data_IF_267664648587
#
_entry.id   IF_267664648587
#
_cell.length_a   1.000
_cell.length_b   1.000
_cell.length_c   1.000
_cell.angle_alpha   90.00
_cell.angle_beta   90.00
_cell.angle_gamma   90.00
#
_symmetry.space_group_name_H-M   'P 1'
#
loop_
_entity.id
_entity.type
_entity.pdbx_description
1 polymer ?
#
# COMPACT_ATOMS: atom_id res chain seq x y z
N UNK A 1 -30.65 6.82 1.83
CA UNK A 1 -29.75 5.81 2.44
C UNK A 1 -29.59 4.56 2.49
N UNK A 2 -29.17 3.52 1.76
CA UNK A 2 -28.79 2.37 2.51
C UNK A 2 -27.66 1.96 3.33
N UNK A 3 -27.97 2.36 4.74
CA UNK A 3 -27.04 2.72 6.05
C UNK A 3 -26.28 1.74 5.65
N UNK A 4 -25.12 1.84 5.40
CA UNK A 4 -24.31 0.56 5.30
C UNK A 4 -23.42 1.18 7.17
N UNK A 5 -24.57 0.25 7.84
CA UNK A 5 -24.89 0.58 9.41
C UNK A 5 -22.54 -0.51 9.59
N UNK A 6 -21.86 0.37 10.21
CA UNK A 6 -20.52 -0.37 11.16
C UNK A 6 -20.96 -0.22 12.52
N UNK A 7 -20.31 -0.79 13.15
CA UNK A 7 -20.51 -0.53 15.07
C UNK A 7 -19.90 0.16 15.59
N UNK A 8 -20.75 1.16 16.34
CA UNK A 8 -20.53 2.39 17.19
C UNK A 8 -19.43 2.22 17.72
N UNK A 9 -18.16 2.61 17.72
CA UNK A 9 -17.42 2.30 18.89
C UNK A 9 -16.80 3.70 19.40
N UNK A 10 -16.57 3.68 20.73
CA UNK A 10 -16.01 4.29 21.95
C UNK A 10 -14.56 4.62 21.11
N UNK A 11 -14.10 6.18 20.46
CA UNK A 11 -12.75 6.24 20.08
C UNK A 11 -11.77 6.14 20.86
N UNK A 12 -12.07 6.74 21.96
CA UNK A 12 -11.54 6.87 24.00
C UNK A 12 -10.30 7.86 23.43
N UNK A 13 -11.08 8.99 23.42
CA UNK A 13 -10.43 10.26 23.13
C UNK A 13 -9.11 10.31 24.30
N UNK A 14 -8.98 9.92 25.22
CA UNK A 14 -8.21 10.11 26.46
C UNK A 14 -7.19 9.17 25.82
N UNK A 15 -6.86 8.16 25.41
CA UNK A 15 -6.09 6.95 24.77
C UNK A 15 -5.55 7.32 23.91
N UNK A 16 -6.00 8.32 22.95
CA UNK A 16 -5.79 8.44 21.65
C UNK A 16 -4.94 9.73 21.98
N UNK A 17 -5.36 10.55 22.94
CA UNK A 17 -4.20 11.91 23.54
C UNK A 17 -2.64 11.59 24.16
N UNK A 18 -3.17 10.68 25.42
CA UNK A 18 -2.13 10.02 25.51
C UNK A 18 -0.55 9.10 24.86
N UNK A 19 -1.47 8.77 23.53
CA UNK A 19 -0.59 8.24 22.56
C UNK A 19 -0.02 9.41 21.77
N UNK A 20 -0.63 10.24 21.52
CA UNK A 20 -0.05 11.14 20.50
C UNK A 20 0.91 12.23 21.56
N UNK A 21 0.95 11.93 22.38
CA UNK A 21 1.86 12.98 23.11
C UNK A 21 2.71 11.99 23.46
N UNK A 22 2.92 10.78 23.58
CA UNK A 22 4.28 9.79 24.07
C UNK A 22 4.85 10.16 22.07
N UNK A 23 3.75 10.42 21.16
CA UNK A 23 5.12 10.32 20.04
C UNK A 23 5.65 12.08 20.32
N UNK A 24 5.36 13.01 20.59
CA UNK A 24 5.79 13.63 20.56
C UNK A 24 7.10 14.10 21.84
N UNK A 25 6.91 13.14 22.92
CA UNK A 25 7.79 12.96 23.48
C UNK A 25 9.03 12.32 22.97
N UNK A 26 8.42 11.34 22.27
CA UNK A 26 9.46 10.31 21.55
C UNK A 26 10.68 11.48 20.31
N UNK A 27 9.64 12.13 19.51
CA UNK A 27 10.53 12.60 18.46
C UNK A 27 11.47 13.94 19.13
N UNK A 28 10.88 14.16 20.50
CA UNK A 28 12.02 15.17 20.75
C UNK A 28 13.25 14.39 21.73
N UNK A 29 12.98 13.07 21.53
CA UNK A 29 14.44 12.17 22.25
C UNK A 29 14.69 11.19 21.35
N UNK A 30 14.12 11.01 20.07
CA UNK A 30 14.78 10.39 19.24
C UNK A 30 14.37 11.08 17.70
N UNK A 31 15.67 10.49 16.80
CA UNK A 31 15.37 10.58 15.21
C UNK A 31 14.44 9.50 15.01
N UNK A 32 13.81 8.59 15.47
CA UNK A 32 13.54 7.25 14.93
C UNK A 32 12.01 7.55 14.19
N UNK A 33 11.37 9.29 15.37
CA UNK A 33 9.84 9.97 14.63
C UNK A 33 10.29 11.16 14.11
N UNK A 34 9.91 11.65 12.94
CA UNK A 34 9.35 13.01 12.78
C UNK A 34 8.14 13.29 12.59
N UNK A 35 7.94 14.26 12.52
CA UNK A 35 6.77 14.95 11.64
C UNK A 35 6.25 16.09 11.56
N UNK A 36 5.48 16.14 10.10
CA UNK A 36 5.41 16.96 9.36
C UNK A 36 3.61 17.98 9.48
N UNK A 37 3.83 18.98 9.75
CA UNK A 37 2.28 19.90 9.70
C UNK A 37 1.89 20.27 8.20
N UNK A 38 0.95 20.04 8.21
CA UNK A 38 0.13 20.47 6.86
C UNK A 38 -1.30 21.28 7.15
N UNK A 39 -1.25 22.74 7.10
CA UNK A 39 -2.51 23.28 7.01
C UNK A 39 -3.41 23.24 6.01
N UNK A 40 -4.54 22.99 6.35
CA UNK A 40 -5.63 22.55 5.18
C UNK A 40 -6.56 23.75 5.17
N UNK A 41 -8.05 23.76 4.89
CA UNK A 41 -9.05 24.21 4.78
C UNK A 41 -9.26 25.15 5.83
N UNK A 42 -10.23 26.12 6.37
CA UNK A 42 -10.53 26.82 7.42
C UNK A 42 -9.33 26.58 8.94
N UNK A 43 -8.10 26.92 7.99
CA UNK A 43 -6.99 27.07 8.87
C UNK A 43 -6.64 25.62 9.51
N UNK A 44 -7.26 24.82 9.15
CA UNK A 44 -7.27 23.39 10.45
C UNK A 44 -5.53 22.37 10.26
N UNK A 45 -5.22 22.68 10.91
CA UNK A 45 -3.61 21.45 10.95
C UNK A 45 -3.84 20.42 11.09
N UNK A 46 -3.22 19.90 11.03
CA UNK A 46 -3.28 18.67 10.88
C UNK A 46 -1.15 18.05 10.67
N UNK A 47 -1.03 17.47 11.92
CA UNK A 47 0.26 16.54 11.63
C UNK A 47 0.54 15.38 11.52
N UNK A 48 1.02 14.58 10.99
CA UNK A 48 1.45 13.45 10.39
C UNK A 48 2.47 12.98 10.94
N UNK A 49 2.62 11.75 11.72
CA UNK A 49 3.83 10.94 12.18
C UNK A 49 4.20 10.43 11.73
N UNK A 50 5.36 9.94 11.14
CA UNK A 50 6.34 8.92 10.30
C UNK A 50 7.36 8.76 10.84
N UNK A 51 7.23 7.19 11.57
CA UNK A 51 8.49 6.27 11.84
C UNK A 51 9.19 5.61 11.32
N UNK A 52 10.16 5.77 11.30
CA UNK A 52 11.59 4.89 11.03
C UNK A 52 11.28 4.09 10.66
N UNK A 53 11.24 3.11 8.92
CA UNK A 53 11.03 1.96 8.78
C UNK A 53 11.34 0.55 9.64
N UNK A 54 12.92 0.84 9.67
CA UNK A 54 13.92 -0.23 10.68
C UNK A 54 12.99 -0.34 12.12
N UNK A 55 12.57 0.68 12.55
CA UNK A 55 12.40 0.89 14.42
C UNK A 55 10.91 -0.12 14.79
N UNK A 56 9.93 -0.31 13.49
CA UNK A 56 8.88 -1.25 13.73
C UNK A 56 9.49 -2.36 13.90
N UNK A 57 10.81 -2.74 12.92
CA UNK A 57 11.29 -3.98 13.16
C UNK A 57 12.15 -4.66 14.73
N UNK A 58 12.65 -3.78 14.49
CA UNK A 58 13.91 -3.65 15.57
C UNK A 58 13.42 -3.24 17.32
N UNK A 59 12.64 -2.23 17.37
CA UNK A 59 12.12 -1.26 18.50
C UNK A 59 11.00 -1.44 18.66
N UNK A 60 10.12 -2.36 18.17
CA UNK A 60 8.30 -1.91 18.22
C UNK A 60 8.23 -1.69 19.63
N UNK A 61 8.01 -2.38 21.00
CA UNK A 61 7.90 -1.96 22.03
C UNK A 61 8.86 -0.43 22.52
N UNK A 62 9.35 0.25 22.06
CA UNK A 62 10.08 1.68 21.97
C UNK A 62 8.68 2.78 21.31
N UNK A 63 7.72 2.57 20.24
CA UNK A 63 6.72 2.99 19.61
C UNK A 63 5.69 3.11 20.76
N UNK A 64 5.12 4.27 20.75
CA UNK A 64 3.69 4.39 21.43
C UNK A 64 2.36 4.06 20.49
N UNK A 65 2.47 3.49 19.22
CA UNK A 65 2.01 2.69 18.37
C UNK A 65 2.35 2.25 17.22
N UNK A 66 1.99 1.26 16.59
CA UNK A 66 2.54 0.74 15.44
C UNK A 66 1.77 1.26 14.24
N UNK A 67 0.67 2.23 14.21
CA UNK A 67 0.22 2.74 12.99
C UNK A 67 1.15 3.33 12.14
N UNK A 68 0.93 3.19 10.81
CA UNK A 68 1.43 3.57 9.51
C UNK A 68 0.85 4.12 8.49
N UNK A 69 1.17 5.25 8.52
CA UNK A 69 0.07 6.72 8.35
C UNK A 69 -0.83 7.36 9.28
N UNK A 70 0.07 8.34 9.89
CA UNK A 70 -1.16 8.71 10.78
C UNK A 70 -1.03 10.06 10.69
N UNK A 71 -2.44 10.32 10.93
CA UNK A 71 -2.31 11.94 11.12
C UNK A 71 -3.18 12.57 12.26
N UNK A 72 -2.89 13.98 12.90
CA UNK A 72 -3.45 14.30 14.67
C UNK A 72 -3.76 15.64 14.15
N UNK A 73 -4.77 15.90 14.91
CA UNK A 73 -5.40 17.29 14.78
C UNK A 73 -5.38 17.75 16.18
N UNK A 74 -5.28 18.77 16.80
CA UNK A 74 -5.19 19.27 17.84
C UNK A 74 -6.05 20.35 18.24
N UNK A 75 -7.27 19.94 19.21
CA UNK A 75 -8.01 20.96 19.42
C UNK A 75 -8.50 21.47 21.03
N UNK A 76 -8.43 22.81 21.23
CA UNK A 76 -8.54 22.83 22.63
C UNK A 76 -7.91 22.16 23.45
N UNK A 77 -6.34 21.80 23.09
CA UNK A 77 -5.74 20.98 23.72
C UNK A 77 -5.76 19.47 23.66
N UNK A 78 -6.67 18.93 23.42
CA UNK A 78 -6.97 17.69 23.20
C UNK A 78 -6.25 17.21 21.71
N UNK A 79 -5.79 16.13 21.55
CA UNK A 79 -5.41 15.33 20.25
C UNK A 79 -6.32 14.45 20.01
N UNK A 80 -6.75 13.88 18.52
CA UNK A 80 -7.69 13.38 17.95
C UNK A 80 -7.03 12.85 16.88
N UNK A 81 -7.05 11.46 16.34
CA UNK A 81 -6.81 11.15 14.97
C UNK A 81 -7.65 11.12 14.34
N UNK A 82 -7.15 11.75 12.97
CA UNK A 82 -7.68 12.00 11.62
C UNK A 82 -7.55 10.85 10.65
N UNK A 83 -6.27 10.32 10.70
CA UNK A 83 -5.83 9.45 9.79
C UNK A 83 -5.33 8.51 10.11
N UNK A 84 -6.05 7.00 10.27
CA UNK A 84 -5.29 5.93 10.50
C UNK A 84 -5.13 4.57 9.69
N UNK A 85 -3.82 4.72 9.46
CA UNK A 85 -3.59 3.47 8.33
C UNK A 85 -2.70 2.32 9.28
N UNK A 86 -3.02 1.25 9.04
CA UNK A 86 -2.98 -0.19 9.22
C UNK A 86 -1.90 0.06 10.29
N UNK A 87 -1.95 -1.07 11.29
CA UNK A 87 -0.39 -1.29 12.24
C UNK A 87 1.00 -1.65 10.93
N UNK A 88 2.00 -1.21 11.04
CA UNK A 88 3.01 -2.06 10.22
C UNK A 88 2.98 -3.64 10.46
N UNK A 89 2.44 -4.23 9.43
CA UNK A 89 2.65 -5.75 9.19
C UNK A 89 3.80 -5.90 8.35
N UNK A 90 4.55 -7.20 8.09
CA UNK A 90 5.66 -8.13 8.10
C UNK A 90 5.14 -9.21 7.26
N UNK A 91 6.23 -9.46 5.92
CA UNK A 91 6.22 -10.71 4.88
C UNK A 91 6.42 -12.22 6.27
N UNK A 92 6.18 -12.73 5.93
CA UNK A 92 6.08 -14.28 6.23
C UNK A 92 8.06 -14.37 6.38
N UNK A 93 8.39 -14.84 7.74
CA UNK A 93 9.79 -14.95 7.68
C UNK A 93 10.80 -13.70 8.08
N UNK A 94 10.03 -13.15 7.52
CA UNK A 94 10.32 -11.40 8.12
C UNK A 94 10.72 -11.14 9.29
N UNK A 95 10.42 -11.31 10.57
CA UNK A 95 10.15 -11.52 12.35
C UNK A 95 10.06 -12.49 12.51
N UNK A 96 10.01 -12.45 14.22
CA UNK A 96 9.82 -13.55 14.93
C UNK A 96 7.93 -13.65 15.07
N UNK A 97 7.71 -12.55 14.97
CA UNK A 97 6.51 -13.28 14.78
C UNK A 97 5.33 -13.24 13.53
N UNK A 98 6.66 -13.35 12.49
CA UNK A 98 5.84 -13.75 10.87
C UNK A 98 6.21 -15.20 10.61
N UNK A 99 6.83 -15.83 11.83
CA UNK A 99 7.60 -17.11 11.90
C UNK A 99 6.36 -18.43 11.24
N UNK A 100 5.82 -19.12 10.71
CA UNK A 100 4.99 -20.17 10.76
C UNK A 100 4.79 -20.75 11.92
N UNK A 101 5.88 -21.50 12.97
CA UNK A 101 5.51 -21.81 14.23
C UNK A 101 4.58 -20.64 14.98
N UNK A 102 5.29 -19.33 14.83
CA UNK A 102 4.32 -18.75 15.83
C UNK A 102 3.14 -17.99 15.16
N UNK A 103 2.90 -17.71 13.84
CA UNK A 103 1.83 -17.53 13.19
C UNK A 103 0.65 -19.23 13.74
N UNK A 104 0.58 -20.18 13.79
CA UNK A 104 -0.01 -21.60 14.17
C UNK A 104 -0.24 -21.61 15.61
N UNK A 105 0.78 -20.80 16.56
CA UNK A 105 0.52 -20.83 17.90
C UNK A 105 0.12 -19.59 18.51
N UNK A 106 0.18 -18.78 18.18
CA UNK A 106 -0.05 -17.23 18.85
C UNK A 106 -1.03 -16.21 17.73
N UNK A 107 -1.69 -16.70 16.88
CA UNK A 107 -2.88 -16.41 15.82
C UNK A 107 -4.26 -17.27 16.23
N UNK A 108 -5.10 -16.64 15.85
CA UNK A 108 -6.75 -17.13 15.80
C UNK A 108 -7.31 -16.52 14.23
N UNK A 109 -8.02 -17.60 14.06
CA UNK A 109 -9.33 -16.71 12.87
C UNK A 109 -10.49 -16.69 13.03
N UNK A 110 -11.01 -16.37 12.19
CA UNK A 110 -11.03 -16.22 10.49
C UNK A 110 -9.41 -16.03 10.11
N UNK A 111 -9.27 -16.28 9.16
CA UNK A 111 -7.93 -15.58 8.57
C UNK A 111 -8.81 -15.15 7.20
N UNK A 112 -8.88 -13.67 7.21
CA UNK A 112 -9.13 -13.30 5.83
C UNK A 112 -7.75 -13.12 5.02
N UNK A 113 -7.81 -13.28 3.73
CA UNK A 113 -7.22 -13.69 3.05
C UNK A 113 -7.42 -12.44 1.72
N UNK A 114 -6.83 -11.49 1.69
CA UNK A 114 -7.19 -9.90 0.86
C UNK A 114 -5.96 -9.86 -0.08
N UNK A 115 -6.73 -9.77 -1.70
CA UNK A 115 -5.32 -9.64 -2.67
C UNK A 115 -4.63 -8.53 -2.18
N UNK A 116 -3.40 -8.44 -2.39
CA UNK A 116 -2.34 -7.47 -2.28
C UNK A 116 -2.31 -6.65 -3.41
N UNK A 117 -3.67 -5.85 -3.63
CA UNK A 117 -3.09 -4.69 -4.90
C UNK A 117 -1.58 -4.14 -4.97
N UNK A 118 -1.55 -3.83 -6.38
CA UNK A 118 -0.03 -3.43 -6.54
C UNK A 118 -0.17 -1.87 -7.29
N UNK A 119 -0.04 -1.19 -6.42
CA UNK A 119 -0.35 0.43 -6.17
C UNK A 119 0.48 1.12 -4.98
N UNK A 120 -0.20 2.58 -5.06
CA UNK A 120 0.02 3.64 -4.03
C UNK A 120 -1.20 3.41 -2.73
N UNK A 121 -0.52 3.33 -1.26
CA UNK A 121 -1.27 3.62 -1.01
C UNK A 121 -2.24 5.15 -0.38
N UNK A 122 -3.46 5.13 0.06
CA UNK A 122 -4.44 6.38 0.03
C UNK A 122 -4.90 6.12 1.02
N UNK A 123 -5.14 7.03 2.06
CA UNK A 123 -5.71 7.62 2.86
C UNK A 123 -7.28 8.56 2.70
N UNK A 124 -8.76 7.96 3.11
CA UNK A 124 -9.73 9.37 2.71
C UNK A 124 -10.50 9.65 4.02
N UNK A 125 -10.01 10.44 5.05
CA UNK A 125 -10.92 10.86 5.88
C UNK A 125 -11.98 11.80 5.69
N UNK A 126 -12.52 12.00 6.76
CA UNK A 126 -13.25 13.57 7.08
C UNK A 126 -12.67 14.33 7.52
N UNK A 127 -12.73 15.88 7.26
CA UNK A 127 -12.20 17.16 7.50
C UNK A 127 -13.41 17.60 8.04
N UNK A 128 -14.49 17.32 7.86
CA UNK A 128 -15.74 18.09 8.51
C UNK A 128 -16.87 17.24 7.89
N UNK A 129 -18.09 17.37 8.26
CA UNK A 129 -19.13 16.61 7.45
C UNK A 129 -19.28 16.90 5.80
N UNK A 130 -19.09 17.65 5.43
CA UNK A 130 -19.33 18.29 3.81
C UNK A 130 -18.29 17.86 3.16
N UNK A 131 -16.37 18.04 4.01
CA UNK A 131 -15.41 17.96 3.01
C UNK A 131 -14.43 16.69 3.12
N UNK A 132 -13.89 16.50 2.11
CA UNK A 132 -13.10 14.93 2.84
C UNK A 132 -11.85 15.60 2.74
N UNK A 133 -10.55 14.83 3.02
CA UNK A 133 -9.26 15.14 3.33
C UNK A 133 -8.59 13.43 2.64
N UNK A 134 -7.64 13.47 1.41
CA UNK A 134 -7.15 12.52 0.92
C UNK A 134 -5.61 12.83 1.02
N UNK A 135 -5.26 11.62 1.33
CA UNK A 135 -3.58 11.71 2.10
C UNK A 135 -2.74 10.68 1.24
N UNK A 136 -1.66 10.80 0.75
CA UNK A 136 -0.67 9.49 0.33
C UNK A 136 0.12 9.44 1.74
N UNK A 137 0.62 8.09 1.82
CA UNK A 137 1.64 7.79 2.85
C UNK A 137 1.78 8.57 4.49
N UNK A 138 1.83 9.49 3.81
CA UNK A 138 2.35 10.56 4.68
C UNK A 138 2.09 12.16 4.04
N UNK A 139 1.37 12.21 3.34
CA UNK A 139 1.85 13.87 2.62
C UNK A 139 -0.25 14.32 1.99
N UNK A 140 -0.08 15.10 2.34
CA UNK A 140 -1.22 15.69 1.89
C UNK A 140 -0.89 17.28 0.71
N UNK A 141 -1.26 17.41 -0.52
CA UNK A 141 -1.12 17.93 -1.48
C UNK A 141 -1.61 19.26 -1.24
N UNK A 142 -1.02 20.46 -1.32
CA UNK A 142 -1.73 22.08 -0.90
C UNK A 142 -3.05 22.21 -2.01
N UNK A 143 -2.65 21.98 -3.33
CA UNK A 143 -4.03 21.21 -3.93
C UNK A 143 -4.51 20.06 -3.74
N UNK A 144 -5.99 19.73 -3.29
CA UNK A 144 -6.05 18.67 -3.35
C UNK A 144 -6.30 18.19 -4.91
N UNK A 145 -6.24 18.69 -5.58
CA UNK A 145 -6.87 18.19 -7.24
C UNK A 145 -5.40 17.80 -7.85
N UNK A 146 -4.16 18.21 -7.34
CA UNK A 146 -2.93 18.31 -7.56
C UNK A 146 -2.87 16.76 -8.39
N UNK A 147 -2.69 16.67 -10.04
CA UNK A 147 -2.28 15.09 -10.94
C UNK A 147 -1.27 14.79 -11.19
N UNK A 148 -0.20 15.87 -10.34
CA UNK A 148 1.22 15.25 -9.48
C UNK A 148 1.42 14.24 -8.66
N UNK A 149 0.48 14.36 -7.81
CA UNK A 149 0.94 14.31 -6.15
C UNK A 149 -0.30 12.51 -5.76
N UNK A 150 0.15 12.10 -5.12
CA UNK A 150 -0.78 10.61 -5.29
C UNK A 150 -1.85 11.00 -4.53
N UNK A 151 -1.99 11.78 -3.50
CA UNK A 151 -2.94 12.02 -2.87
C UNK A 151 -4.26 12.71 -3.49
N UNK A 152 -3.68 13.64 -4.60
CA UNK A 152 -4.42 14.29 -5.89
C UNK A 152 -4.95 13.49 -6.63
N UNK A 153 -4.23 12.61 -6.97
CA UNK A 153 -4.33 11.89 -7.71
C UNK A 153 -5.54 10.56 -7.33
N UNK A 154 -5.43 10.15 -6.05
CA UNK A 154 -6.44 10.10 -5.22
C UNK A 154 -7.68 10.58 -5.18
N UNK A 155 -7.37 11.99 -4.78
CA UNK A 155 -9.17 12.52 -4.58
C UNK A 155 -9.50 12.36 -5.97
N UNK A 156 -9.03 13.06 -7.25
CA UNK A 156 -9.62 12.80 -8.43
C UNK A 156 -10.36 11.52 -8.55
N UNK A 157 -9.57 10.16 -8.56
CA UNK A 157 -10.66 9.09 -8.17
C UNK A 157 -11.77 8.98 -7.50
N UNK A 158 -11.33 9.66 -6.20
CA UNK A 158 -12.51 9.15 -5.08
C UNK A 158 -13.56 10.23 -5.68
N UNK A 159 -13.28 11.45 -6.59
CA UNK A 159 -14.31 11.87 -6.88
C UNK A 159 -15.03 11.46 -7.94
N UNK A 160 -14.27 10.29 -9.13
CA UNK A 160 -14.73 9.97 -10.06
C UNK A 160 -15.85 8.13 -9.71
N UNK A 161 -15.26 7.42 -8.80
CA UNK A 161 -16.12 6.84 -8.32
C UNK A 161 -17.19 7.18 -7.30
N UNK A 162 -17.05 8.08 -6.55
CA UNK A 162 -18.72 8.42 -5.99
C UNK A 162 -19.54 8.67 -7.34
N UNK A 163 -19.02 9.42 -8.23
CA UNK A 163 -20.14 9.80 -9.31
C UNK A 163 -20.85 8.83 -9.91
N UNK A 164 -20.02 7.52 -10.23
CA UNK A 164 -20.17 6.00 -10.74
C UNK A 164 -21.32 5.83 -10.22
N UNK A 165 -22.05 6.17 -9.01
CA UNK A 165 -23.15 5.43 -7.55
C UNK A 165 -23.82 6.50 -7.40
N UNK A 166 -23.32 8.22 -8.15
CA UNK A 166 -24.49 9.01 -7.83
C UNK A 166 -24.33 9.64 -6.58
N UNK A 167 -23.27 9.66 -6.26
CA UNK A 167 -22.48 9.83 -4.26
C UNK A 167 -22.25 11.61 -4.72
N UNK A 168 -21.98 12.68 -3.87
CA UNK A 168 -20.78 13.80 -3.74
C UNK A 168 -20.20 13.36 -2.65
N UNK A 169 -18.92 14.38 -3.01
CA UNK A 169 -18.05 14.26 -1.98
C UNK A 169 -18.94 14.48 -0.16
N UNK A 170 -19.74 15.36 -0.28
CA UNK A 170 -20.94 15.31 1.10
C UNK A 170 -20.84 13.96 1.67
N UNK A 171 -21.52 13.34 0.83
CA UNK A 171 -21.96 11.85 1.39
C UNK A 171 -21.11 11.20 1.92
N UNK A 172 -20.08 10.91 1.09
CA UNK A 172 -18.67 10.38 2.18
C UNK A 172 -18.10 11.07 3.50
N UNK A 173 -17.99 12.21 2.81
CA UNK A 173 -17.63 12.96 4.21
C UNK A 173 -18.12 13.00 5.63
N UNK A 174 -19.48 12.86 5.35
CA UNK A 174 -21.08 12.64 6.27
C UNK A 174 -20.64 11.42 7.26
N UNK A 175 -20.70 10.59 5.99
CA UNK A 175 -20.57 8.95 6.33
C UNK A 175 -18.77 8.60 7.70
N UNK A 176 -17.98 9.39 7.18
CA UNK A 176 -17.13 9.19 7.67
C UNK A 176 -16.66 9.80 8.90
N UNK A 177 -17.64 11.08 9.03
CA UNK A 177 -17.29 12.16 10.12
C UNK A 177 -18.13 11.22 11.10
N UNK A 178 -19.26 10.77 10.98
CA UNK A 178 -19.84 9.94 11.77
C UNK A 178 -19.49 8.70 12.62
N UNK A 179 -18.83 7.97 11.48
CA UNK A 179 -18.38 6.93 12.05
C UNK A 179 -16.66 7.19 12.67
N UNK A 180 -16.15 7.79 12.59
CA UNK A 180 -14.94 8.76 13.26
C UNK A 180 -13.79 7.19 12.43
N UNK A 181 -13.80 6.70 11.31
CA UNK A 181 -12.89 6.18 10.41
C UNK A 181 -12.35 6.81 9.24
N UNK A 182 -11.32 6.05 8.79
CA UNK A 182 -10.35 6.10 7.83
C UNK A 182 -10.58 5.08 6.80
N UNK A 183 -10.87 5.67 5.42
CA UNK A 183 -11.01 4.59 4.45
C UNK A 183 -9.06 4.27 3.95
N UNK A 184 -9.29 3.22 3.84
CA UNK A 184 -7.66 3.00 3.21
C UNK A 184 -7.62 1.96 1.66
N UNK A 185 -7.25 3.40 0.81
CA UNK A 185 -7.43 2.38 -0.68
C UNK A 185 -5.87 1.71 -1.43
N UNK A 186 -5.97 1.25 -2.35
CA UNK A 186 -4.54 1.36 -3.32
C UNK A 186 -4.94 1.82 -4.23
N UNK A 187 -4.02 2.80 -4.97
CA UNK A 187 -4.61 3.48 -5.96
C UNK A 187 -3.43 2.75 -7.43
N UNK A 188 -3.93 2.42 -7.98
CA UNK A 188 -3.93 1.52 -9.19
C UNK A 188 -3.86 2.08 -10.55
N UNK A 189 -2.83 2.71 -11.18
CA UNK A 189 -3.45 3.52 -12.25
C UNK A 189 -1.86 3.70 -13.30
N UNK A 190 -1.84 2.82 -14.27
CA UNK A 190 -0.67 3.09 -15.03
C UNK A 190 -0.57 4.48 -16.10
N UNK A 191 -1.80 4.91 -16.11
CA UNK A 191 -1.27 6.15 -16.85
C UNK A 191 -0.94 7.70 -15.82
N UNK A 192 -0.68 7.01 -14.59
CA UNK A 192 0.05 7.94 -13.37
C UNK A 192 0.93 7.61 -12.99
N UNK A 193 1.05 6.10 -12.76
CA UNK A 193 2.25 5.65 -12.29
C UNK A 193 2.13 4.14 -12.16
N UNK A 194 3.38 3.47 -13.08
CA UNK A 194 3.24 2.15 -13.22
C UNK A 194 4.23 1.41 -12.20
N UNK A 195 3.57 0.22 -11.26
CA UNK A 195 4.48 -0.64 -10.32
C UNK A 195 5.22 -1.86 -11.01
N UNK A 196 4.04 -2.73 -11.18
CA UNK A 196 4.77 -4.00 -12.07
C UNK A 196 3.75 -4.49 -12.58
N UNK A 197 2.55 -4.69 -11.75
CA UNK A 197 1.44 -5.33 -12.42
C UNK A 197 0.72 -4.38 -13.07
N UNK A 198 -0.09 -4.72 -14.01
CA UNK A 198 -0.80 -3.54 -15.03
C UNK A 198 -2.33 -4.24 -14.50
N UNK A 199 -2.75 -2.12 -14.48
CA UNK A 199 -3.89 -1.46 -14.28
C UNK A 199 -4.48 -0.84 -15.11
N UNK A 200 -4.74 -1.08 -16.54
CA UNK A 200 -5.54 -0.08 -17.60
C UNK A 200 -6.57 -0.13 -17.62
N UNK A 201 -7.23 0.87 -18.62
CA UNK A 201 -8.69 1.06 -18.82
C UNK A 201 -9.45 1.25 -17.40
N UNK A 202 -10.47 0.25 -17.05
CA UNK A 202 -11.56 -0.54 -15.94
C UNK A 202 -10.71 -0.59 -14.87
N UNK A 203 -9.68 -1.12 -15.00
CA UNK A 203 -8.86 -1.87 -13.64
C UNK A 203 -8.12 -0.75 -12.93
N UNK A 204 -8.36 0.45 -13.95
CA UNK A 204 -7.92 1.77 -13.22
C UNK A 204 -8.62 2.16 -11.60
N UNK A 205 -7.82 2.72 -10.86
CA UNK A 205 -8.49 3.51 -9.57
C UNK A 205 -8.01 3.21 -8.50
N UNK A 206 -8.98 3.03 -7.30
CA UNK A 206 -8.90 3.34 -6.14
C UNK A 206 -9.59 1.86 -5.72
N UNK A 207 -9.23 0.53 -5.13
CA UNK A 207 -9.15 -0.24 -4.68
C UNK A 207 -9.31 -0.28 -2.64
N UNK A 208 -10.97 -0.36 -2.82
CA UNK A 208 -11.15 -0.36 -1.18
C UNK A 208 -10.23 -1.86 -0.50
N UNK A 209 -9.50 -1.34 0.19
CA UNK A 209 -9.00 -2.94 0.97
C UNK A 209 -9.50 -2.66 2.75
N UNK A 210 -9.14 -1.29 2.86
CA UNK A 210 -9.28 -1.11 4.73
C UNK A 210 -10.20 -0.21 5.07
N UNK A 211 -10.66 -0.17 6.44
CA UNK A 211 -11.05 0.55 7.16
C UNK A 211 -11.43 0.72 8.53
N UNK A 212 -10.52 1.70 9.12
CA UNK A 212 -10.02 1.52 10.03
C UNK A 212 -10.53 2.61 11.04
N UNK A 213 -10.95 2.02 12.33
CA UNK A 213 -11.06 3.50 13.41
C UNK A 213 -10.11 4.46 14.02
N UNK A 214 -10.58 5.68 14.10
CA UNK A 214 -9.29 6.66 14.48
C UNK A 214 -9.18 6.32 15.81
N UNK A 215 -8.86 5.00 16.09
CA UNK A 215 -8.51 4.79 17.50
C UNK A 215 -6.89 4.97 17.61
N UNK A 216 -6.42 4.72 18.32
CA UNK A 216 -4.86 4.54 19.33
C UNK A 216 -4.61 2.91 18.86
N UNK A 217 -4.79 1.98 19.12
CA UNK A 217 -4.97 0.46 18.85
C UNK A 217 -5.68 0.14 17.22
N UNK A 218 -5.18 -0.77 16.74
CA UNK A 218 -5.87 -1.01 15.43
C UNK A 218 -7.74 -1.96 15.66
N UNK A 219 -8.22 -1.27 14.24
CA UNK A 219 -9.59 -1.60 14.82
C UNK A 219 -9.87 -1.49 13.39
N UNK A 220 -9.70 -2.74 12.75
CA UNK A 220 -9.94 -2.57 11.89
C UNK A 220 -11.60 -3.50 10.91
N UNK A 221 -12.39 -2.96 10.31
CA UNK A 221 -13.38 -3.59 9.90
C UNK A 221 -13.19 -5.48 8.90
N UNK A 222 -14.08 -6.24 8.91
CA UNK A 222 -13.71 -7.24 8.17
C UNK A 222 -13.74 -7.19 7.35
N UNK A 223 -13.63 -7.90 5.89
CA UNK A 223 -13.21 -7.71 4.61
C UNK A 223 -14.46 -7.81 3.94
N UNK A 224 -15.47 -8.18 4.61
CA UNK A 224 -16.99 -8.25 3.94
C UNK A 224 -17.53 -6.86 3.88
N UNK A 225 -17.15 -6.21 5.04
CA UNK A 225 -17.68 -5.07 5.30
C UNK A 225 -17.18 -4.22 4.31
N UNK A 226 -15.89 -4.03 4.16
CA UNK A 226 -15.22 -3.10 3.36
C UNK A 226 -15.85 -3.44 2.32
N UNK A 227 -15.92 -4.27 1.60
CA UNK A 227 -16.32 -4.55 0.51
C UNK A 227 -18.03 -4.19 -0.31
N UNK A 228 -18.18 -4.13 0.39
CA UNK A 228 -20.05 -3.26 0.91
C UNK A 228 -19.82 -1.77 0.88
N UNK A 229 -19.08 -0.99 1.76
CA UNK A 229 -18.26 0.07 1.35
C UNK A 229 -17.88 0.13 0.33
N UNK A 230 -17.10 -0.30 -0.50
CA UNK A 230 -16.61 0.33 -1.58
C UNK A 230 -17.20 0.11 -2.49
N UNK A 231 -18.68 -1.09 -3.18
CA UNK A 231 -19.63 -0.92 -3.74
C UNK A 231 -21.01 -0.20 -3.60
N UNK A 232 -21.28 0.65 -2.26
CA UNK A 232 -22.18 1.54 -1.99
C UNK A 232 -21.40 2.77 -2.04
N UNK A 233 -19.90 3.29 -1.82
CA UNK A 233 -19.58 4.54 -2.57
C UNK A 233 -18.49 4.50 -4.13
N UNK A 234 -18.84 3.43 -4.41
CA UNK A 234 -18.33 3.20 -6.34
C UNK A 234 -16.65 3.16 -6.28
N UNK A 235 -16.27 2.67 -5.32
CA UNK A 235 -14.22 2.14 -5.53
C UNK A 235 -14.80 0.39 -5.72
N UNK A 236 -13.25 0.45 -6.36
CA UNK A 236 -12.97 -0.86 -6.73
C UNK A 236 -12.85 -2.17 -5.56
N UNK A 237 -13.72 -3.03 -5.86
CA UNK A 237 -13.60 -4.16 -4.46
C UNK A 237 -12.07 -4.65 -4.60
N UNK A 238 -11.66 -5.52 -3.30
CA UNK A 238 -10.29 -6.00 -3.10
C UNK A 238 -11.13 -7.09 -2.99
N UNK A 239 -10.75 -8.28 -3.81
CA UNK A 239 -10.83 -10.11 -3.48
C UNK A 239 -10.24 -10.07 -2.30
N UNK A 240 -11.22 -11.05 -1.58
CA UNK A 240 -10.78 -11.78 0.01
C UNK A 240 -11.57 -13.06 -0.44
N UNK A 241 -10.45 -14.24 0.28
CA UNK A 241 -11.16 -15.45 0.61
C UNK A 241 -11.05 -15.72 2.58
N UNK A 242 -11.90 -16.51 3.18
CA UNK A 242 -11.67 -16.51 4.32
C UNK A 242 -11.39 -18.16 4.80
N UNK A 243 -10.58 -18.56 5.39
CA UNK A 243 -9.72 -19.55 6.30
C UNK A 243 -10.44 -19.83 7.66
N UNK A 244 -10.67 -21.25 8.45
CA UNK A 244 -10.50 -21.60 9.17
C UNK A 244 -9.27 -21.56 9.98
N UNK A 245 -8.36 -21.72 9.26
CA UNK A 245 -7.10 -22.32 9.88
C UNK A 245 -6.10 -22.04 9.09
N UNK A 246 -4.70 -21.55 10.22
CA UNK A 246 -3.70 -21.50 9.30
C UNK A 246 -3.23 -21.84 8.49
N UNK A 247 -3.30 -23.48 8.64
CA UNK A 247 -2.90 -24.55 8.12
C UNK A 247 -3.48 -24.12 6.29
N UNK A 248 -4.77 -23.60 6.37
CA UNK A 248 -5.54 -24.04 4.88
C UNK A 248 -4.86 -22.68 4.25
N UNK A 249 -4.01 -21.41 5.15
CA UNK A 249 -3.46 -20.55 4.36
C UNK A 249 -1.83 -20.60 3.98
N UNK A 250 -1.52 -21.75 4.53
CA UNK A 250 -0.15 -22.16 4.40
C UNK A 250 -0.03 -22.76 2.88
N UNK A 251 -1.38 -23.66 3.20
CA UNK A 251 -1.76 -24.11 1.31
C UNK A 251 -1.88 -23.88 0.44
N UNK A 252 -2.80 -22.51 0.64
CA UNK A 252 -3.36 -21.40 -0.31
C UNK A 252 -1.90 -20.53 -0.99
N UNK A 253 -0.91 -20.31 0.31
CA UNK A 253 0.62 -19.58 -0.21
C UNK A 253 1.55 -20.41 -1.03
N UNK A 254 1.50 -21.93 -0.66
CA UNK A 254 2.35 -22.87 -2.02
C UNK A 254 1.54 -22.89 -3.01
N UNK A 255 -0.14 -22.93 -3.21
CA UNK A 255 -0.79 -23.11 -4.25
C UNK A 255 -0.17 -21.46 -5.17
N UNK A 256 -0.62 -20.09 -4.38
CA UNK A 256 0.04 -18.92 -5.16
C UNK A 256 1.26 -18.94 -5.32
N UNK A 257 2.44 -19.39 -4.71
CA UNK A 257 4.11 -19.40 -5.00
C UNK A 257 3.66 -20.23 -6.50
N UNK A 258 3.32 -21.27 -6.95
CA UNK A 258 3.63 -22.35 -7.58
C UNK A 258 2.37 -21.44 -9.29
N UNK A 259 1.42 -20.81 -9.16
CA UNK A 259 0.79 -20.51 -9.69
C UNK A 259 1.68 -18.85 -10.52
N UNK A 260 1.81 -18.21 -9.15
CA UNK A 260 1.59 -16.61 -9.51
C UNK A 260 0.10 -15.83 -9.52
N UNK A 261 -0.99 -16.37 -9.19
CA UNK A 261 -2.27 -15.78 -10.15
C UNK A 261 -3.18 -16.07 -8.80
N UNK A 262 -3.86 -15.33 -8.78
CA UNK A 262 -5.49 -15.16 -7.94
C UNK A 262 -6.58 -14.98 -9.02
N UNK A 263 -7.81 -15.94 -9.19
CA UNK A 263 -8.88 -15.30 -9.75
C UNK A 263 -8.30 -14.99 -11.14
N UNK A 264 -7.65 -15.79 -11.95
CA UNK A 264 -6.95 -15.74 -13.25
C UNK A 264 -6.07 -14.35 -13.12
N UNK A 265 -5.64 -13.71 -12.49
CA UNK A 265 -4.58 -12.48 -12.65
C UNK A 265 -3.63 -12.36 -12.04
N UNK A 266 -2.28 -11.84 -12.54
CA UNK A 266 -0.86 -11.83 -12.07
C UNK A 266 -1.25 -11.36 -10.04
N UNK A 267 -0.33 -11.59 -9.66
CA UNK A 267 -0.41 -10.95 -7.76
C UNK A 267 1.18 -11.05 -7.18
N UNK A 268 0.90 -9.75 -6.64
CA UNK A 268 1.78 -9.09 -6.00
C UNK A 268 2.10 -10.27 -4.93
N UNK A 269 1.27 -10.54 -4.26
CA UNK A 269 1.00 -11.60 -2.64
C UNK A 269 -0.32 -11.45 -2.60
N UNK A 270 -0.69 -11.83 -0.97
CA UNK A 270 -2.18 -11.47 -0.25
C UNK A 270 -1.28 -10.91 1.06
N UNK A 271 -2.17 -10.32 1.57
CA UNK A 271 -2.17 -9.81 3.06
C UNK A 271 -3.50 -10.73 3.71
N UNK A 272 -3.01 -11.54 4.96
CA UNK A 272 -3.71 -11.91 5.75
C UNK A 272 -3.65 -11.27 7.04
N UNK A 273 -5.72 -11.19 7.18
CA UNK A 273 -5.95 -10.17 8.20
C UNK A 273 -6.46 -11.97 9.73
N UNK A 274 -6.32 -11.42 11.03
CA UNK A 274 -6.29 -12.40 11.47
C UNK A 274 -6.64 -11.70 13.00
N UNK A 275 -6.34 -12.77 13.93
CA UNK A 275 -6.16 -11.78 15.30
C UNK A 275 -4.95 -12.81 16.21
N UNK A 276 -4.66 -11.44 16.99
CA UNK A 276 -3.01 -11.93 18.14
C UNK A 276 -3.47 -11.30 18.98
N UNK A 277 -3.37 -12.04 20.26
CA UNK A 277 -4.05 -11.88 21.50
C UNK A 277 -5.16 -11.24 21.68
N UNK A 278 -6.16 -11.23 20.84
CA UNK A 278 -7.19 -10.44 20.93
C UNK A 278 -7.70 -9.12 20.19
N UNK A 279 -5.80 -8.95 19.11
CA UNK A 279 -5.93 -7.72 18.80
C UNK A 279 -5.74 -8.17 17.37
N UNK A 280 -6.30 -6.86 16.46
CA UNK A 280 -6.52 -7.49 14.48
C UNK A 280 -4.68 -7.34 14.95
N UNK A 281 -4.52 -8.30 14.03
CA UNK A 281 -3.20 -8.77 13.35
C UNK A 281 -3.08 -9.25 11.85
N UNK A 282 -1.73 -8.47 11.08
CA UNK A 282 -2.03 -8.47 9.65
C UNK A 282 -0.36 -9.14 9.68
N UNK A 283 -0.14 -9.80 8.29
CA UNK A 283 1.01 -10.61 7.91
C UNK A 283 1.01 -10.54 6.00
N UNK A 284 2.06 -10.49 5.52
CA UNK A 284 1.74 -10.37 4.25
C UNK A 284 2.53 -11.99 3.77
N UNK A 285 1.97 -12.14 2.53
CA UNK A 285 2.76 -13.62 1.38
C UNK A 285 2.98 -12.72 0.26
N UNK A 286 4.44 -12.32 0.42
CA UNK A 286 4.88 -11.72 -1.14
C UNK A 286 4.83 -13.38 -2.21
N UNK A 287 4.82 -13.06 -3.91
CA UNK A 287 5.04 -14.01 -4.45
C UNK A 287 6.39 -13.81 -4.88
N UNK A 288 7.12 -14.71 -5.14
CA UNK A 288 8.79 -14.76 -5.24
C UNK A 288 8.82 -14.26 -7.12
N UNK A 289 7.80 -14.55 -7.92
CA UNK A 289 8.06 -14.52 -9.51
C UNK A 289 7.57 -12.53 -9.17
N UNK A 290 6.76 -12.36 -8.72
CA UNK A 290 6.34 -10.77 -8.55
C UNK A 290 7.86 -10.30 -7.53
N UNK A 291 8.22 -10.82 -7.01
CA UNK A 291 9.70 -9.69 -6.13
C UNK A 291 10.73 -9.88 -7.66
N UNK A 292 10.87 -11.31 -8.28
CA UNK A 292 11.87 -11.02 -9.22
C UNK A 292 11.67 -9.94 -9.88
N UNK A 293 10.03 -9.41 -10.63
CA UNK A 293 9.97 -8.65 -11.18
C UNK A 293 10.00 -7.23 -10.88
N UNK A 294 9.91 -7.00 -9.73
CA UNK A 294 10.63 -6.12 -8.43
C UNK A 294 11.95 -5.80 -8.75
N UNK A 295 12.64 -6.78 -8.47
CA UNK A 295 14.06 -6.65 -8.86
C UNK A 295 14.68 -6.38 -9.86
N UNK A 296 13.73 -6.70 -11.18
CA UNK A 296 14.07 -6.22 -12.48
C UNK A 296 14.24 -4.52 -12.29
N UNK A 297 12.83 -4.21 -11.91
CA UNK A 297 12.41 -2.40 -11.96
C UNK A 297 13.56 -1.66 -11.22
N UNK A 298 14.01 -2.58 -9.53
CA UNK A 298 15.44 -1.37 -9.06
C UNK A 298 16.68 -1.50 -9.79
N UNK A 299 16.62 -2.57 -10.20
CA UNK A 299 17.92 -2.68 -11.37
C UNK A 299 18.37 -1.56 -12.44
N UNK A 300 16.76 -1.41 -13.40
CA UNK A 300 16.74 -0.94 -14.41
C UNK A 300 16.66 0.37 -13.75
N UNK A 301 16.13 0.93 -12.93
CA UNK A 301 16.14 2.69 -12.12
C UNK A 301 17.80 2.48 -11.96
N UNK A 302 18.26 1.58 -11.12
CA UNK A 302 19.79 1.93 -10.82
C UNK A 302 21.08 2.02 -12.24
N UNK A 303 20.51 1.30 -12.74
CA UNK A 303 21.61 1.06 -13.64
C UNK A 303 21.10 2.03 -15.10
N UNK A 304 20.14 2.41 -15.15
CA UNK A 304 19.38 3.47 -15.98
C UNK A 304 20.19 4.95 -16.15
N UNK A 305 20.94 5.68 -16.95
CA UNK A 305 21.32 7.04 -16.87
C UNK A 305 20.63 7.55 -17.98
N UNK A 306 19.80 8.51 -17.51
CA UNK A 306 18.96 9.53 -18.47
C UNK A 306 19.76 10.56 -18.56
N UNK A 307 20.69 11.14 -19.43
CA UNK A 307 21.04 12.22 -19.94
C UNK A 307 20.65 14.31 -19.77
N UNK A 308 21.30 14.91 -19.76
CA UNK A 308 20.54 16.32 -19.95
C UNK A 308 19.54 16.59 -21.30
N UNK A 309 19.91 16.14 -22.44
CA UNK A 309 19.76 15.93 -23.79
C UNK A 309 18.29 14.82 -24.15
N UNK A 310 18.51 14.12 -23.52
CA UNK A 310 16.60 12.82 -23.42
C UNK A 310 17.42 11.77 -23.44
N UNK A 311 18.64 11.46 -24.09
CA UNK A 311 19.85 10.38 -24.69
C UNK A 311 19.64 9.28 -23.53
N UNK A 312 19.40 8.41 -23.60
CA UNK A 312 19.53 7.28 -22.52
C UNK A 312 20.66 6.05 -22.93
N UNK A 313 21.41 6.23 -21.60
CA UNK A 313 22.50 4.60 -21.43
C UNK A 313 22.43 4.24 -20.17
N UNK A 314 23.21 2.48 -19.84
CA UNK A 314 23.23 1.77 -18.91
C UNK A 314 24.90 2.76 -18.26
N UNK A 315 24.97 2.81 -17.06
CA UNK A 315 26.02 3.50 -16.58
C UNK A 315 26.78 2.14 -15.94
N UNK A 316 28.28 2.75 -16.70
CA UNK A 316 29.14 1.56 -16.50
C UNK A 316 29.78 1.36 -14.82
N UNK A 317 29.53 2.59 -14.57
CA UNK A 317 30.35 2.42 -12.94
C UNK A 317 29.58 1.78 -12.01
N UNK A 318 27.99 1.04 -12.56
CA UNK A 318 27.38 0.44 -11.51
C UNK A 318 26.93 -0.89 -11.78
N UNK A 319 27.16 -1.74 -10.48
CA UNK A 319 26.69 -2.88 -10.54
C UNK A 319 25.95 -3.69 -10.23
N UNK A 320 24.82 -4.04 -10.46
CA UNK A 320 23.61 -4.58 -10.38
C UNK A 320 24.20 -5.81 -9.17
N UNK A 321 22.89 -5.27 -8.06
CA UNK A 321 23.03 -6.79 -7.08
C UNK A 321 21.86 -7.07 -6.97
N UNK A 322 21.91 -8.49 -7.50
CA UNK A 322 20.25 -8.88 -7.48
C UNK A 322 20.41 -10.75 -6.95
N UNK A 323 19.24 -11.07 -6.22
CA UNK A 323 18.91 -12.47 -5.62
C UNK A 323 18.63 -13.37 -6.74
N UNK A 324 18.13 -13.27 -7.59
CA UNK A 324 17.27 -14.46 -8.56
C UNK A 324 18.18 -14.34 -9.48
N UNK A 325 18.64 -15.67 -10.19
CA UNK A 325 19.82 -16.21 -11.01
C UNK A 325 19.07 -15.95 -12.41
N UNK A 326 18.13 -16.13 -12.82
CA UNK A 326 17.34 -15.21 -14.04
C UNK A 326 17.52 -13.91 -14.58
N UNK A 327 17.72 -13.09 -12.72
CA UNK A 327 17.85 -11.79 -12.95
C UNK A 327 19.45 -11.04 -13.77
N UNK A 328 20.44 -12.23 -13.64
CA UNK A 328 21.76 -12.07 -14.27
C UNK A 328 21.12 -11.71 -16.43
N UNK A 329 20.79 -12.47 -16.85
CA UNK A 329 19.83 -12.72 -18.46
C UNK A 329 19.03 -11.44 -18.23
N UNK A 330 18.69 -11.03 -17.52
CA UNK A 330 17.52 -9.58 -17.31
C UNK A 330 18.47 -8.86 -17.53
N UNK A 331 19.57 -8.66 -16.71
CA UNK A 331 20.78 -7.89 -16.98
C UNK A 331 21.41 -7.52 -18.30
N UNK A 332 21.78 -8.64 -19.10
CA UNK A 332 22.57 -8.50 -20.63
C UNK A 332 21.72 -8.34 -21.67
N UNK A 333 20.33 -8.41 -21.39
CA UNK A 333 19.38 -8.30 -22.13
C UNK A 333 19.15 -6.50 -22.26
N UNK A 334 19.22 -6.17 -20.97
CA UNK A 334 18.79 -4.62 -20.81
C UNK A 334 19.36 -4.05 -21.56
N UNK A 335 20.85 -3.90 -21.41
CA UNK A 335 22.38 -3.69 -21.95
C UNK A 335 21.98 -3.40 -23.17
N UNK A 336 21.37 -4.75 -23.77
CA UNK A 336 21.22 -4.47 -25.36
C UNK A 336 19.82 -3.78 -25.91
N UNK A 337 19.30 -4.00 -25.04
CA UNK A 337 18.15 -3.17 -25.14
C UNK A 337 17.53 -1.52 -25.43
N UNK A 338 18.63 -1.36 -23.63
CA UNK A 338 19.10 0.31 -24.09
C UNK A 338 19.18 0.87 -25.00
N UNK A 339 20.54 0.23 -26.18
CA UNK A 339 21.16 0.51 -27.00
C UNK A 339 19.88 0.36 -28.36
N UNK A 340 19.18 -0.63 -28.73
CA UNK A 340 18.07 -0.66 -29.93
C UNK A 340 16.95 0.30 -29.92
N UNK A 341 16.61 0.38 -28.20
CA UNK A 341 15.08 0.89 -27.81
C UNK A 341 15.18 1.83 -26.35
N UNK A 342 16.24 3.04 -26.82
CA UNK A 342 16.16 3.77 -26.14
C UNK A 342 15.36 4.63 -25.34
N UNK A 343 13.93 4.71 -26.08
CA UNK A 343 12.10 5.18 -26.10
C UNK A 343 11.91 4.37 -24.95
N UNK A 344 12.04 3.15 -24.88
CA UNK A 344 11.57 2.68 -23.69
C UNK A 344 11.61 3.38 -22.33
N UNK A 345 12.72 3.81 -22.47
CA UNK A 345 13.18 4.04 -21.04
C UNK A 345 13.27 5.44 -20.72
N UNK A 346 12.71 6.36 -21.77
CA UNK A 346 13.26 7.91 -21.20
C UNK A 346 12.27 8.20 -20.39
N UNK A 347 11.42 7.50 -19.88
CA UNK A 347 10.30 8.21 -18.57
C UNK A 347 10.35 7.31 -17.77
N UNK A 348 11.28 5.83 -17.71
CA UNK A 348 11.55 5.07 -16.62
C UNK A 348 11.66 5.82 -15.10
N UNK A 349 12.58 6.34 -15.21
CA UNK A 349 12.74 7.24 -13.30
C UNK A 349 11.33 8.27 -13.00
N UNK A 350 10.49 8.40 -14.42
CA UNK A 350 9.22 8.84 -14.13
C UNK A 350 7.67 7.34 -13.36
N UNK A 351 8.59 6.58 -13.62
CA UNK A 351 7.51 5.43 -13.04
C UNK A 351 7.02 4.97 -14.53
N UNK A 352 6.84 4.70 -15.63
CA UNK A 352 6.48 4.72 -17.04
C UNK A 352 7.48 3.81 -17.71
N UNK A 353 7.40 2.60 -18.58
CA UNK A 353 7.78 1.70 -19.64
C UNK A 353 8.50 0.59 -18.63
N UNK A 354 7.99 0.26 -17.51
CA UNK A 354 7.96 -0.93 -16.82
C UNK A 354 7.70 -2.04 -17.13
N UNK A 355 6.18 -2.03 -17.09
CA UNK A 355 5.41 -2.97 -17.15
C UNK A 355 5.68 -3.64 -18.79
N UNK A 356 5.90 -2.80 -19.29
CA UNK A 356 6.46 -3.27 -20.91
C UNK A 356 8.03 -3.87 -20.70
N UNK A 357 8.92 -2.96 -20.07
CA UNK A 357 10.24 -4.07 -19.93
C UNK A 357 10.38 -5.27 -19.80
N UNK A 358 8.99 -5.27 -18.89
CA UNK A 358 9.44 -6.74 -18.10
C UNK A 358 8.35 -7.80 -18.51
N UNK A 359 7.96 -7.30 -19.77
CA UNK A 359 6.66 -8.24 -20.76
C UNK A 359 8.19 -8.28 -21.69
N UNK A 360 8.45 -7.77 -22.19
CA UNK A 360 9.55 -7.79 -23.35
C UNK A 360 10.17 -8.60 -23.65
N UNK A 361 11.21 -8.74 -21.91
CA UNK A 361 12.07 -9.35 -21.67
C UNK A 361 11.55 -11.24 -21.00
N UNK A 362 10.39 -11.02 -20.42
CA UNK A 362 9.44 -12.35 -20.30
C UNK A 362 9.37 -13.14 -21.42
N UNK A 363 8.59 -12.51 -22.36
CA UNK A 363 8.95 -12.91 -23.59
C UNK A 363 9.76 -13.18 -24.49
N UNK A 364 10.59 -12.08 -24.78
CA UNK A 364 12.47 -12.68 -25.04
C UNK A 364 12.93 -14.24 -24.20
N UNK A 365 12.84 -13.91 -22.83
CA UNK A 365 12.73 -15.44 -22.19
C UNK A 365 12.37 -17.08 -22.30
N UNK A 366 10.93 -16.72 -22.67
CA UNK A 366 10.50 -18.13 -23.06
C UNK A 366 10.92 -18.12 -24.30
N UNK A 367 10.86 -17.38 -25.26
CA UNK A 367 11.52 -18.04 -26.74
C UNK A 367 12.80 -18.33 -26.63
N UNK A 368 13.90 -17.80 -25.54
CA UNK A 368 15.44 -18.10 -25.59
C UNK A 368 16.26 -18.45 -24.68
N UNK A 369 14.93 -18.40 -23.67
CA UNK A 369 16.08 -18.13 -22.24
C UNK A 369 15.78 -20.34 -21.99
N UNK A 370 14.79 -20.95 -22.42
CA UNK A 370 14.42 -22.32 -21.92
C UNK A 370 15.57 -22.78 -22.66
N UNK A 371 15.87 -22.88 -23.90
CA UNK A 371 17.65 -23.61 -24.33
C UNK A 371 18.96 -23.74 -23.41
N UNK A 372 18.65 -22.31 -22.95
CA UNK A 372 19.93 -21.94 -22.11
C UNK A 372 19.96 -22.43 -20.44
N UNK A 373 19.07 -22.39 -20.23
CA UNK A 373 18.53 -23.14 -18.89
C UNK A 373 18.72 -24.86 -18.93
N UNK A 374 19.07 -25.38 -19.80
CA UNK A 374 19.22 -26.61 -19.74
C UNK A 374 20.74 -27.00 -20.55
N UNK A 375 21.88 -26.38 -20.65
CA UNK A 375 22.84 -26.72 -20.76
C UNK A 375 23.85 -26.38 -19.81
N UNK A 376 23.40 -26.36 -18.50
CA UNK A 376 24.55 -25.95 -17.63
C UNK A 376 24.51 -27.71 -16.47
#
# INVERSE_FOLDING_TARGET
MDNINIPAIDLKDDQVHNIVERYHELKESSKDVRCREFILEDDIKWTSWIVRESVYKKKPGKLPGLARGLFTKKTNGKHSIMVRGYDKFFNVFETAATQWPALETETTGPYEITAKENGCIIFIAALSKDKIVVTSKHSIPEDKTDIKAHAGVGYNWVIKHLASVDKKEKDLAEWLFEKGVTLVAELCDDEFEQHILPYTGKLRGLYLHGINYNTSTLQTLPSATVQRVALAFGFHTTSFETFSSIKEVKQFAEEMQRTGYLNGREIEGVVVRCKRDGNDFMFKIKNEQYLQYREYREITKSLLHIHSDGTVSIDPTKQAKYRYEKTKFYIDWLKEKVKEHPEWFKEYKAEKGIIQTRQEFEEYWKETGSSAATEK
#
